data_IF_060101228876
#
_entry.id   IF_060101228876
#
_cell.length_a   1.000
_cell.length_b   1.000
_cell.length_c   1.000
_cell.angle_alpha   90.00
_cell.angle_beta   90.00
_cell.angle_gamma   90.00
#
_symmetry.space_group_name_H-M   'P 1'
#
loop_
_entity.id
_entity.type
_entity.pdbx_description
1 polymer ?
#
# COMPACT_ATOMS: atom_id res chain seq x y z
N UNK A 1 -7.46 -10.67 -4.34
CA UNK A 1 -6.73 -9.76 -3.64
C UNK A 1 -6.53 -9.88 -2.22
N UNK A 2 -5.58 -9.65 -1.79
CA UNK A 2 -5.44 -9.72 -0.24
C UNK A 2 -5.50 -8.63 0.53
N UNK A 3 -6.11 -8.58 1.20
CA UNK A 3 -6.00 -7.54 2.64
C UNK A 3 -5.20 -7.46 3.53
N UNK A 4 -5.03 -6.30 4.45
CA UNK A 4 -3.79 -6.41 5.21
C UNK A 4 -4.18 -7.38 6.64
N UNK A 5 -5.18 -8.10 6.74
CA UNK A 5 -5.86 -9.14 7.59
C UNK A 5 -4.70 -10.54 6.97
N UNK A 6 -4.90 -10.79 6.03
CA UNK A 6 -4.13 -11.91 4.99
C UNK A 6 -2.68 -11.72 5.11
N UNK A 7 -1.96 -10.40 5.37
CA UNK A 7 -0.60 -10.00 5.16
C UNK A 7 0.12 -10.62 6.62
N UNK A 8 1.38 -11.40 6.42
CA UNK A 8 1.81 -11.29 7.71
C UNK A 8 3.64 -10.94 7.58
N UNK A 9 4.38 -10.92 8.91
CA UNK A 9 5.36 -10.58 9.16
C UNK A 9 6.06 -11.11 8.41
N UNK A 10 7.17 -10.55 7.37
CA UNK A 10 7.97 -11.34 6.62
C UNK A 10 7.54 -11.21 5.26
N UNK A 11 6.35 -10.95 4.85
CA UNK A 11 5.35 -10.99 3.55
C UNK A 11 6.14 -9.49 2.73
N UNK A 12 5.62 -9.73 1.54
CA UNK A 12 6.28 -8.82 0.51
C UNK A 12 5.08 -7.95 0.06
N UNK A 13 5.68 -6.63 0.38
CA UNK A 13 3.96 -5.50 -0.20
C UNK A 13 4.82 -4.32 -0.99
N UNK A 14 3.89 -3.57 -1.69
CA UNK A 14 4.32 -2.74 -2.98
C UNK A 14 3.99 -1.81 -2.68
N UNK A 15 4.65 -0.86 -2.97
CA UNK A 15 5.06 0.94 -2.55
C UNK A 15 4.81 1.63 -4.06
N UNK A 16 3.53 2.33 -3.86
CA UNK A 16 3.56 2.89 -5.20
C UNK A 16 2.73 4.51 -4.45
N UNK A 17 3.40 5.66 -5.26
CA UNK A 17 2.85 6.90 -5.44
C UNK A 17 2.50 7.33 -6.54
N UNK A 18 1.85 8.24 -6.97
CA UNK A 18 0.80 9.14 -8.57
C UNK A 18 2.00 9.74 -9.18
N UNK A 19 3.08 10.36 -8.56
CA UNK A 19 4.37 10.65 -8.99
C UNK A 19 5.62 9.64 -9.70
N UNK A 20 5.20 8.17 -9.27
CA UNK A 20 6.20 7.24 -9.08
C UNK A 20 6.12 6.51 -10.62
N UNK A 21 7.21 6.38 -11.60
CA UNK A 21 7.49 5.47 -12.46
C UNK A 21 7.32 4.11 -12.19
N UNK A 22 7.67 3.38 -10.95
CA UNK A 22 7.79 2.20 -11.15
C UNK A 22 7.57 2.35 -9.63
N UNK A 23 7.14 0.31 -9.22
CA UNK A 23 6.52 0.08 -8.31
C UNK A 23 7.77 -0.47 -7.46
N UNK A 24 7.80 -0.19 -5.91
CA UNK A 24 9.10 -0.46 -4.99
C UNK A 24 8.93 -1.41 -4.36
N UNK A 25 9.41 -2.52 -3.61
CA UNK A 25 9.00 -3.55 -2.77
C UNK A 25 9.92 -3.23 -1.30
N UNK A 26 8.81 -3.92 -0.68
CA UNK A 26 9.43 -3.63 0.62
C UNK A 26 8.59 -4.88 1.72
N UNK A 27 9.34 -5.49 2.82
CA UNK A 27 8.32 -6.41 4.02
C UNK A 27 7.73 -6.19 5.00
N UNK A 28 7.09 -6.34 5.94
CA UNK A 28 6.42 -6.23 6.80
C UNK A 28 7.42 -6.99 7.75
N UNK A 29 7.58 -5.98 8.79
CA UNK A 29 8.31 -6.70 9.94
C UNK A 29 7.94 -6.69 11.41
N UNK A 30 6.78 -5.70 11.23
CA UNK A 30 6.22 -5.35 13.05
C UNK A 30 4.71 -5.27 12.18
N UNK A 31 3.97 -5.83 12.86
CA UNK A 31 1.59 -5.92 12.45
C UNK A 31 1.46 -5.99 13.49
N UNK A 32 1.17 -4.72 14.64
CA UNK A 32 -0.03 -4.44 15.67
C UNK A 32 -1.08 -4.11 15.40
N UNK A 33 -2.34 -4.93 16.04
CA UNK A 33 -3.21 -4.72 16.44
C UNK A 33 -3.51 -2.78 16.99
N UNK A 34 -4.48 -2.15 16.23
CA UNK A 34 -4.76 -1.27 16.59
C UNK A 34 -6.50 -0.41 16.41
N UNK A 35 -7.10 -0.87 16.84
CA UNK A 35 -8.72 -0.68 17.03
C UNK A 35 -9.39 -0.52 15.67
N UNK A 36 -9.36 -1.73 15.31
CA UNK A 36 -9.99 -1.76 13.60
C UNK A 36 -8.85 -1.49 12.44
N UNK A 37 -8.01 -1.17 12.89
CA UNK A 37 -6.59 -0.93 12.59
C UNK A 37 -5.59 -1.85 12.30
N UNK A 38 -4.18 -2.19 11.34
CA UNK A 38 -2.93 -2.63 11.64
C UNK A 38 -1.98 -1.51 11.68
N UNK A 39 -0.68 -1.17 12.66
CA UNK A 39 0.01 -0.13 12.77
C UNK A 39 1.24 -1.42 12.47
N UNK A 40 1.82 -1.06 11.19
CA UNK A 40 2.80 -1.74 9.99
C UNK A 40 4.26 -1.38 10.55
N UNK A 41 5.50 -1.75 10.52
CA UNK A 41 6.31 -1.22 9.83
C UNK A 41 7.63 -2.34 9.18
N UNK A 42 7.71 -1.24 8.20
CA UNK A 42 8.30 -1.79 7.20
C UNK A 42 9.72 -2.11 7.20
N UNK A 43 10.52 -2.90 6.26
CA UNK A 43 11.83 -3.19 6.17
C UNK A 43 13.05 -1.92 5.67
N UNK A 44 12.23 -0.51 5.35
CA UNK A 44 12.97 -0.11 4.82
C UNK A 44 13.48 1.55 6.10
N UNK A 45 12.64 1.03 7.01
CA UNK A 45 12.42 1.91 8.44
C UNK A 45 11.15 2.62 8.63
N UNK A 46 10.25 2.68 7.60
CA UNK A 46 9.17 3.38 7.39
C UNK A 46 8.05 2.57 8.53
N UNK A 47 7.06 3.34 8.91
CA UNK A 47 5.73 2.73 9.53
C UNK A 47 4.75 3.21 8.44
N UNK A 48 3.57 2.46 9.31
CA UNK A 48 2.58 3.04 8.16
C UNK A 48 0.86 2.58 8.78
N UNK A 49 0.08 2.63 8.47
CA UNK A 49 -1.30 2.17 9.22
C UNK A 49 -2.57 1.74 8.08
N UNK A 50 -2.86 0.87 8.10
CA UNK A 50 -3.56 0.11 7.00
C UNK A 50 -5.12 -0.59 8.07
N UNK A 51 -6.20 -0.17 7.24
CA UNK A 51 -8.00 -0.97 7.70
C UNK A 51 -7.47 -2.29 7.76
N UNK A 52 -7.89 -2.87 8.62
CA UNK A 52 -7.59 -4.39 8.67
C UNK A 52 -8.30 -5.06 7.29
N UNK A 53 -8.96 -4.79 7.12
CA UNK A 53 -9.78 -5.26 5.66
C UNK A 53 -9.51 -4.66 4.23
N UNK A 54 -8.69 -3.32 4.72
CA UNK A 54 -7.71 -2.94 3.17
C UNK A 54 -6.40 -3.43 2.66
N UNK A 55 -6.95 -2.76 1.04
CA UNK A 55 -5.66 -3.23 0.60
C UNK A 55 -4.48 -1.92 0.62
N UNK A 56 -4.46 -1.31 1.28
CA UNK A 56 -3.47 0.08 1.24
C UNK A 56 -3.25 0.48 2.38
N UNK A 57 -1.73 0.80 2.66
CA UNK A 57 -1.45 1.40 4.12
C UNK A 57 -0.58 2.86 3.94
N UNK A 58 -0.73 3.76 4.56
CA UNK A 58 0.48 4.75 4.59
C UNK A 58 1.62 4.54 4.70
N UNK A 59 2.36 5.13 4.22
CA UNK A 59 4.13 5.45 4.64
C UNK A 59 4.54 6.12 5.55
N UNK A 60 4.08 6.72 6.72
CA UNK A 60 4.64 7.87 7.61
C UNK A 60 4.55 8.89 6.54
N UNK A 61 5.44 10.26 6.26
CA UNK A 61 4.74 11.45 5.73
C UNK A 61 4.95 11.51 4.07
N UNK A 62 5.67 10.02 4.11
CA UNK A 62 5.76 10.03 2.62
C UNK A 62 4.10 10.66 1.30
N UNK A 63 4.15 10.75 0.14
CA UNK A 63 3.29 10.65 -0.84
C UNK A 63 2.47 9.18 -1.49
N UNK A 64 3.17 8.44 -0.85
CA UNK A 64 3.02 6.84 -1.82
C UNK A 64 2.45 6.34 -0.37
N UNK A 65 1.83 5.06 -0.78
CA UNK A 65 1.00 3.71 -0.15
C UNK A 65 2.03 2.28 -0.57
N UNK A 66 1.27 1.62 0.35
CA UNK A 66 1.96 0.43 0.86
C UNK A 66 0.82 -0.53 0.19
N UNK A 67 0.74 -0.97 -0.67
CA UNK A 67 -0.20 -2.16 -1.11
C UNK A 67 -0.12 -3.93 -0.92
N UNK A 68 -1.35 -3.98 -0.42
CA UNK A 68 -1.19 -5.58 -0.01
C UNK A 68 -0.54 -6.70 -1.15
N UNK A 69 -0.53 -6.15 -1.82
CA UNK A 69 -0.58 -7.41 -3.45
C UNK A 69 -0.24 -6.49 -4.74
N UNK A 70 0.16 -7.52 -5.67
CA UNK A 70 0.29 -6.80 -7.38
C UNK A 70 -0.32 -6.51 -7.30
N UNK A 71 -1.52 -7.13 -7.17
CA UNK A 71 -3.30 -6.76 -7.95
C UNK A 71 -3.69 -5.16 -7.30
N UNK A 72 -3.46 -5.17 -6.11
CA UNK A 72 -3.51 -3.58 -5.63
C UNK A 72 -3.36 -2.88 -5.86
N UNK A 73 -2.27 -3.07 -6.05
CA UNK A 73 -1.47 -1.93 -6.87
C UNK A 73 -1.83 -1.53 -8.49
N UNK A 74 -1.36 -2.83 -9.17
CA UNK A 74 -2.33 -2.98 -10.46
C UNK A 74 -3.60 -1.86 -10.37
N UNK A 75 -4.44 -2.10 -9.65
CA UNK A 75 -6.03 -1.45 -9.72
C UNK A 75 -6.18 -0.52 -9.64
N UNK A 76 -5.07 0.13 -8.63
CA UNK A 76 -4.84 1.43 -8.34
C UNK A 76 -4.27 2.51 -9.37
N UNK A 77 -3.28 1.66 -10.35
CA UNK A 77 -2.42 2.49 -11.16
C UNK A 77 -3.49 2.47 -12.65
N UNK A 78 -4.30 1.57 -12.26
CA UNK A 78 -5.89 1.29 -13.66
C UNK A 78 -6.52 2.64 -13.33
N UNK A 79 -7.12 2.70 -12.33
CA UNK A 79 -8.12 3.49 -11.99
C UNK A 79 -7.30 5.07 -12.26
N UNK A 80 -6.00 5.54 -11.80
CA UNK A 80 -5.15 6.70 -12.05
C UNK A 80 -5.14 6.99 -13.23
N UNK A 81 -4.90 5.69 -14.17
CA UNK A 81 -4.75 6.33 -15.86
C UNK A 81 -5.94 6.58 -16.41
N UNK A 82 -7.14 5.93 -15.68
CA UNK A 82 -8.74 6.04 -16.12
C UNK A 82 -8.97 7.58 -15.75
N UNK A 83 -8.95 7.96 -14.50
CA UNK A 83 -9.24 9.65 -14.43
C UNK A 83 -8.67 10.15 -15.07
N UNK A 84 -7.05 10.43 -15.32
CA UNK A 84 -6.40 11.14 -16.47
C UNK A 84 -6.79 10.77 -17.96
N UNK A 85 -7.11 9.93 -18.32
CA UNK A 85 -8.21 9.79 -19.52
C UNK A 85 -9.36 10.43 -19.64
N UNK A 86 -10.19 10.92 -18.62
CA UNK A 86 -11.26 10.95 -18.56
C UNK A 86 -11.38 12.85 -17.97
N UNK A 87 -10.02 13.14 -18.02
CA UNK A 87 -9.97 15.08 -17.71
C UNK A 87 -10.20 15.66 -19.32
N UNK A 88 -11.00 16.27 -19.56
CA UNK A 88 -11.31 17.44 -20.61
C UNK A 88 -10.63 18.51 -20.34
N UNK A 89 -9.82 18.49 -21.71
CA UNK A 89 -8.97 20.03 -21.70
C UNK A 89 -9.73 20.76 -22.48
#
# INVERSE_FOLDING_TARGET
MKTYNDINIGDTVYIWGTSDSSVDETTITEKHDDRGHWNLKFSNGCVGRALKNGTSSTMGMYACLVYSDKEAVRESINERIKILSNIKI
#
